data_IF_021385413702
#
_entry.id   IF_021385413702
#
_cell.length_a   1.000
_cell.length_b   1.000
_cell.length_c   1.000
_cell.angle_alpha   90.00
_cell.angle_beta   90.00
_cell.angle_gamma   90.00
#
_symmetry.space_group_name_H-M   'P 1'
#
loop_
_entity.id
_entity.type
_entity.pdbx_description
1 polymer ?
#
# COMPACT_ATOMS: atom_id res chain seq x y z
N UNK A 1 4.36 -23.47 -21.37
CA UNK A 1 4.07 -23.90 -19.74
C UNK A 1 2.10 -23.51 -20.04
N UNK A 2 1.45 -25.09 -20.18
CA UNK A 2 0.43 -24.64 -20.16
C UNK A 2 -0.37 -24.17 -18.51
N UNK A 3 -0.05 -23.11 -17.78
CA UNK A 3 -0.91 -22.45 -16.90
C UNK A 3 -2.15 -22.35 -16.76
N UNK A 4 -3.26 -22.15 -17.26
CA UNK A 4 -4.22 -22.11 -17.38
C UNK A 4 -4.90 -23.85 -18.32
N UNK A 5 -4.20 -24.16 -18.10
CA UNK A 5 -4.65 -25.85 -18.35
C UNK A 5 -5.13 -26.23 -16.68
N UNK A 6 -5.64 -27.91 -17.22
CA UNK A 6 -6.67 -28.33 -16.12
C UNK A 6 -6.18 -28.74 -14.44
N UNK A 7 -4.55 -28.76 -14.33
CA UNK A 7 -3.69 -29.46 -13.47
C UNK A 7 -3.60 -27.85 -12.76
N UNK A 8 -3.82 -26.78 -13.63
CA UNK A 8 -3.60 -25.39 -12.96
C UNK A 8 -4.60 -24.83 -12.30
N UNK A 9 -5.41 -24.87 -13.29
CA UNK A 9 -6.84 -23.98 -12.84
C UNK A 9 -7.25 -25.08 -11.84
N UNK A 10 -7.55 -26.51 -11.42
CA UNK A 10 -7.68 -26.95 -10.61
C UNK A 10 -6.97 -26.33 -8.66
N UNK A 11 -5.96 -26.73 -9.16
CA UNK A 11 -4.56 -26.48 -8.25
C UNK A 11 -4.83 -25.07 -7.64
N UNK A 12 -4.78 -24.28 -8.48
CA UNK A 12 -4.68 -22.61 -8.40
C UNK A 12 -5.55 -21.70 -9.33
N UNK A 13 -7.07 -22.20 -8.99
CA UNK A 13 -7.97 -21.35 -9.69
C UNK A 13 -7.71 -19.73 -10.40
N UNK A 14 -7.55 -18.83 -8.84
CA UNK A 14 -6.89 -17.53 -8.79
C UNK A 14 -5.88 -17.13 -9.84
N UNK A 15 -5.04 -17.85 -9.95
CA UNK A 15 -3.67 -17.65 -11.06
C UNK A 15 -3.80 -18.23 -12.16
N UNK A 16 -4.78 -18.97 -12.61
CA UNK A 16 -5.61 -19.62 -13.92
C UNK A 16 -6.01 -18.64 -14.67
N UNK A 17 -6.99 -17.47 -13.91
CA UNK A 17 -7.52 -16.46 -13.95
C UNK A 17 -6.97 -15.37 -14.53
N UNK A 18 -5.72 -15.30 -14.26
CA UNK A 18 -5.02 -14.22 -14.84
C UNK A 18 -4.47 -14.34 -16.18
N UNK A 19 -5.11 -13.47 -17.03
CA UNK A 19 -4.86 -13.21 -18.93
C UNK A 19 -3.48 -13.25 -18.66
N UNK A 20 -3.46 -13.87 -20.64
CA UNK A 20 -2.19 -13.49 -20.68
C UNK A 20 -1.56 -12.55 -21.40
N UNK A 21 -2.72 -11.76 -22.00
CA UNK A 21 -2.68 -10.54 -23.24
C UNK A 21 -2.60 -9.27 -22.43
N UNK A 22 -1.26 -8.47 -22.86
CA UNK A 22 -1.00 -7.31 -22.46
C UNK A 22 -2.57 -5.94 -22.08
N UNK A 23 -3.61 -6.45 -23.19
CA UNK A 23 -4.45 -5.25 -23.82
C UNK A 23 -5.43 -5.09 -22.26
N UNK A 24 -5.56 -6.94 -21.32
CA UNK A 24 -6.47 -7.02 -20.59
C UNK A 24 -5.85 -6.65 -19.03
N UNK A 25 -4.50 -6.52 -19.33
CA UNK A 25 -3.78 -6.09 -17.91
C UNK A 25 -3.61 -4.59 -18.24
N UNK A 26 -4.07 -3.77 -19.04
CA UNK A 26 -4.13 -2.72 -19.24
C UNK A 26 -5.45 -2.21 -18.97
N UNK A 27 -6.33 -2.49 -19.54
CA UNK A 27 -7.67 -2.18 -19.37
C UNK A 27 -8.12 -1.64 -17.81
N UNK A 28 -8.18 -0.01 -18.14
CA UNK A 28 -8.82 0.32 -17.12
C UNK A 28 -10.61 0.53 -16.98
N UNK A 29 -11.24 -0.23 -17.23
CA UNK A 29 -12.09 -0.35 -17.15
C UNK A 29 -13.12 -1.71 -16.35
N UNK A 30 -13.59 -1.36 -14.82
CA UNK A 30 -13.55 -1.66 -13.82
C UNK A 30 -13.23 -2.79 -13.45
N UNK A 31 -13.51 -4.10 -14.06
CA UNK A 31 -13.04 -5.64 -13.54
C UNK A 31 -11.31 -5.90 -14.22
N UNK A 32 -11.07 -5.17 -15.06
CA UNK A 32 -9.44 -5.46 -15.60
C UNK A 32 -8.49 -5.30 -15.12
N UNK A 33 -8.74 -4.11 -13.78
CA UNK A 33 -7.15 -3.64 -13.09
C UNK A 33 -6.63 -5.17 -12.08
N UNK A 34 -5.75 -5.62 -13.15
CA UNK A 34 -5.00 -6.45 -12.36
C UNK A 34 -4.13 -6.27 -11.96
N UNK A 35 -3.40 -4.62 -12.31
CA UNK A 35 -2.33 -4.27 -12.01
C UNK A 35 -2.52 -3.49 -11.04
N UNK A 36 -3.56 -3.08 -10.65
CA UNK A 36 -4.03 -2.37 -9.28
C UNK A 36 -4.04 -3.33 -8.19
N UNK A 37 -3.43 -2.95 -6.86
CA UNK A 37 -3.73 -3.43 -5.38
C UNK A 37 -5.24 -3.47 -5.49
N UNK A 38 -5.79 -4.46 -5.02
CA UNK A 38 -7.50 -4.57 -5.17
C UNK A 38 -7.66 -5.48 -3.72
N UNK A 39 -8.64 -4.86 -2.88
CA UNK A 39 -8.75 -5.63 -1.86
C UNK A 39 -7.58 -5.29 -0.77
N UNK A 40 -6.59 -4.35 -1.06
CA UNK A 40 -5.52 -4.24 0.11
C UNK A 40 -5.96 -3.01 1.33
N UNK A 41 -5.42 -3.06 2.17
CA UNK A 41 -6.06 -1.75 3.71
C UNK A 41 -4.58 -1.41 4.00
N UNK A 42 -4.29 -0.03 3.88
CA UNK A 42 -3.30 0.46 4.01
C UNK A 42 -3.75 1.74 5.40
N UNK A 43 -3.55 1.37 6.41
CA UNK A 43 -4.19 1.36 7.84
C UNK A 43 -3.57 1.47 9.14
N UNK A 44 -3.65 2.97 9.71
CA UNK A 44 -2.75 2.88 11.15
C UNK A 44 -1.37 3.02 10.94
N UNK A 45 -1.12 3.68 9.66
CA UNK A 45 0.64 4.72 9.00
C UNK A 45 0.95 5.71 9.93
N UNK A 46 1.82 6.11 10.60
CA UNK A 46 1.65 7.71 10.70
C UNK A 46 3.05 8.07 9.20
N UNK A 47 3.06 9.46 8.71
CA UNK A 47 3.77 9.68 7.64
C UNK A 47 4.14 11.14 8.33
N UNK A 48 5.30 11.14 8.19
CA UNK A 48 6.48 12.53 8.46
C UNK A 48 6.85 13.21 7.41
N UNK A 49 6.91 14.27 7.07
CA UNK A 49 7.38 14.97 5.94
C UNK A 49 7.19 14.78 4.91
N UNK A 50 5.95 14.04 4.55
CA UNK A 50 5.25 13.86 3.43
C UNK A 50 4.06 14.40 3.68
N UNK A 51 3.99 14.41 1.92
CA UNK A 51 2.66 15.42 1.41
C UNK A 51 1.40 13.89 1.55
N UNK A 52 0.24 14.30 1.38
CA UNK A 52 -1.32 13.23 2.27
C UNK A 52 -0.89 12.33 1.06
N UNK A 53 -1.01 12.89 0.07
CA UNK A 53 -0.85 11.88 -1.47
C UNK A 53 0.34 11.12 -1.73
N UNK A 54 1.27 11.46 -0.79
CA UNK A 54 2.89 10.49 -1.04
C UNK A 54 2.28 9.41 0.17
N UNK A 55 2.30 9.81 1.51
CA UNK A 55 1.65 9.09 2.96
C UNK A 55 0.98 8.26 2.36
N UNK A 56 -0.68 8.40 1.78
CA UNK A 56 -1.55 7.51 2.39
C UNK A 56 -1.53 6.31 0.45
N UNK A 57 -1.33 6.75 -0.57
CA UNK A 57 -0.68 5.94 -1.19
C UNK A 57 -0.14 6.74 -2.50
N UNK A 58 1.26 6.60 -2.65
CA UNK A 58 1.79 7.23 -4.16
C UNK A 58 1.32 6.21 -5.29
N UNK A 59 0.42 7.02 -6.16
CA UNK A 59 0.28 5.97 -7.63
C UNK A 59 0.67 6.81 -8.59
N UNK A 60 1.90 6.40 -9.00
CA UNK A 60 2.64 6.71 -10.26
C UNK A 60 1.86 6.79 -11.19
N UNK A 61 1.96 8.12 -12.56
CA UNK A 61 1.28 8.04 -13.46
C UNK A 61 2.01 7.10 -14.89
N UNK A 62 1.52 6.96 -15.77
CA UNK A 62 1.86 5.73 -16.45
C UNK A 62 1.88 7.03 -17.82
N UNK A 63 3.24 6.68 -18.41
CA UNK A 63 3.81 7.31 -19.78
C UNK A 63 3.16 6.86 -20.58
N UNK A 64 2.31 5.76 -21.34
CA UNK A 64 1.61 5.14 -22.11
C UNK A 64 0.32 5.99 -22.25
N UNK A 65 -0.76 6.42 -21.05
CA UNK A 65 -1.70 7.00 -20.74
C UNK A 65 -1.67 8.68 -20.83
N UNK A 66 -2.79 8.98 -21.98
CA UNK A 66 -3.09 10.39 -21.78
C UNK A 66 -3.28 10.81 -20.69
N UNK A 67 -3.70 12.08 -20.02
CA UNK A 67 -3.79 12.84 -18.71
C UNK A 67 -5.39 12.62 -18.00
N UNK A 68 -5.92 12.50 -18.99
CA UNK A 68 -7.24 11.75 -18.84
C UNK A 68 -7.76 10.38 -18.71
N UNK A 69 -6.66 9.81 -19.07
CA UNK A 69 -6.97 8.17 -18.37
C UNK A 69 -6.22 8.24 -17.28
N UNK A 70 -4.81 8.93 -17.09
CA UNK A 70 -4.02 8.60 -15.86
C UNK A 70 -5.26 8.93 -14.44
N UNK A 71 -5.91 10.40 -14.87
CA UNK A 71 -6.83 10.45 -13.75
C UNK A 71 -7.50 9.35 -12.84
N UNK A 72 -8.34 8.91 -14.28
CA UNK A 72 -8.99 7.69 -14.04
C UNK A 72 -8.37 6.32 -13.53
N UNK A 73 -7.09 6.12 -14.47
CA UNK A 73 -6.16 5.09 -13.35
C UNK A 73 -5.67 5.38 -11.75
N UNK A 74 -5.06 6.52 -11.20
CA UNK A 74 -4.88 6.77 -10.15
C UNK A 74 -6.51 7.21 -9.14
N UNK A 75 -7.80 7.28 -9.49
CA UNK A 75 -9.02 7.25 -9.31
C UNK A 75 -9.34 5.93 -9.01
N UNK A 76 -9.01 4.76 -9.77
CA UNK A 76 -9.58 3.39 -9.88
C UNK A 76 -8.61 2.42 -8.90
N UNK A 77 -7.09 3.28 -8.43
CA UNK A 77 -6.64 2.54 -7.48
C UNK A 77 -6.68 2.90 -6.54
N UNK A 78 -7.09 4.06 -6.10
CA UNK A 78 -7.68 4.21 -5.47
C UNK A 78 -8.72 4.02 -4.26
N UNK A 79 -9.56 3.74 -5.29
CA UNK A 79 -10.93 3.11 -4.95
C UNK A 79 -11.36 1.43 -4.48
N UNK A 80 -10.04 1.19 -4.93
CA UNK A 80 -9.97 -0.29 -4.49
C UNK A 80 -8.80 -0.79 -3.18
N UNK A 81 -8.79 0.65 -2.21
CA UNK A 81 -7.74 0.36 -1.08
C UNK A 81 -8.48 1.30 0.19
N UNK A 82 -8.41 0.22 1.28
CA UNK A 82 -9.28 0.92 2.25
C UNK A 82 -8.22 1.87 3.07
N UNK A 83 -8.54 3.04 3.19
CA UNK A 83 -7.40 4.27 3.87
C UNK A 83 -8.47 4.12 5.05
N UNK A 84 -7.44 4.40 6.19
CA UNK A 84 -7.88 4.40 7.75
C UNK A 84 -7.08 4.54 8.74
N UNK A 85 -7.54 5.39 9.68
CA UNK A 85 -6.86 5.51 10.73
C UNK A 85 -5.49 6.03 10.69
N UNK A 86 -4.63 6.40 9.45
CA UNK A 86 -3.45 7.20 8.95
C UNK A 86 -3.04 8.44 9.76
N UNK A 87 -1.85 8.46 10.29
CA UNK A 87 -1.61 10.32 10.52
C UNK A 87 -0.98 10.54 9.33
N UNK A 88 -1.32 11.82 8.93
CA UNK A 88 -0.53 12.25 7.79
C UNK A 88 0.46 13.49 8.17
N UNK A 89 2.08 13.74 8.02
CA UNK A 89 2.84 14.63 8.07
C UNK A 89 2.74 15.25 9.57
N UNK A 90 2.26 14.29 10.40
CA UNK A 90 2.45 14.13 11.54
C UNK A 90 4.10 13.85 12.04
N UNK A 91 4.32 14.94 13.02
CA UNK A 91 5.71 14.78 13.64
C UNK A 91 5.63 12.94 14.95
N UNK A 92 6.38 11.96 14.47
CA UNK A 92 6.12 10.79 15.87
C UNK A 92 6.44 10.94 16.75
N UNK A 93 7.60 12.10 16.81
CA UNK A 93 8.09 12.23 18.24
C UNK A 93 9.51 12.09 19.09
N UNK A 94 10.13 11.13 18.58
CA UNK A 94 11.33 10.40 18.87
C UNK A 94 11.95 11.24 20.13
N UNK A 95 12.74 10.84 20.59
CA UNK A 95 13.06 10.52 22.35
C UNK A 95 14.72 11.39 22.00
N UNK A 96 15.27 11.20 20.88
CA UNK A 96 16.46 12.03 20.61
C UNK A 96 17.29 11.86 18.98
N UNK A 97 16.24 12.56 17.99
CA UNK A 97 16.57 11.65 16.52
C UNK A 97 17.76 12.03 15.89
N UNK A 98 18.70 13.42 16.38
CA UNK A 98 20.01 13.83 16.28
C UNK A 98 20.59 12.56 16.94
N UNK A 99 21.06 12.30 18.14
CA UNK A 99 21.90 11.85 18.50
C UNK A 99 21.43 9.93 18.08
N UNK A 100 20.22 9.90 16.78
CA UNK A 100 19.89 8.65 16.25
C UNK A 100 19.37 7.83 17.10
N UNK A 101 18.48 7.72 18.53
CA UNK A 101 17.46 7.56 18.91
C UNK A 101 16.02 7.22 19.01
N UNK A 102 15.85 6.32 18.22
CA UNK A 102 14.79 6.71 17.26
C UNK A 102 13.33 6.02 18.51
N UNK A 103 13.88 5.72 19.61
CA UNK A 103 12.57 5.06 20.41
C UNK A 103 11.56 6.74 20.50
N UNK A 104 10.07 5.94 19.93
CA UNK A 104 8.99 6.90 20.37
C UNK A 104 8.77 7.23 21.66
N UNK A 105 9.17 8.93 21.92
CA UNK A 105 8.59 9.52 22.94
C UNK A 105 7.12 8.95 23.59
N UNK A 106 7.06 8.89 25.09
CA UNK A 106 5.88 8.41 25.53
C UNK A 106 4.72 9.20 25.29
N UNK A 107 4.84 10.40 24.57
CA UNK A 107 4.15 11.38 24.19
C UNK A 107 3.69 11.59 22.62
N UNK A 108 4.38 10.54 21.96
CA UNK A 108 3.88 10.55 20.49
C UNK A 108 2.64 10.22 20.52
N UNK A 109 2.24 10.60 19.11
CA UNK A 109 0.51 11.10 18.48
C UNK A 109 0.75 9.62 17.90
N UNK A 110 1.83 8.81 17.58
CA UNK A 110 1.39 7.23 16.53
C UNK A 110 0.67 6.66 17.67
N UNK A 111 0.96 6.43 19.28
CA UNK A 111 -0.28 5.78 20.51
C UNK A 111 -1.88 6.30 20.32
N UNK A 112 -2.29 7.67 19.45
CA UNK A 112 -3.48 7.66 19.17
C UNK A 112 -4.23 6.69 18.20
N UNK A 113 -3.07 6.27 17.04
CA UNK A 113 -3.78 5.44 16.34
C UNK A 113 -4.58 3.91 16.76
N UNK A 114 -6.00 3.90 16.83
CA UNK A 114 -6.30 2.83 17.25
C UNK A 114 -5.73 1.55 17.59
N UNK A 115 -5.16 1.06 16.15
CA UNK A 115 -4.34 -0.29 15.72
C UNK A 115 -3.21 -0.32 16.19
N UNK A 116 -2.33 1.01 16.66
CA UNK A 116 -0.98 0.97 17.28
C UNK A 116 -0.75 -0.27 17.93
N UNK A 117 0.68 -0.44 17.94
CA UNK A 117 0.79 -1.90 18.61
C UNK A 117 2.55 -1.73 18.84
N UNK A 118 3.37 -1.62 19.94
CA UNK A 118 4.24 -1.43 20.62
C UNK A 118 4.98 -2.67 19.43
N UNK A 119 5.97 -2.33 18.40
CA UNK A 119 7.08 -3.35 18.42
C UNK A 119 8.18 -3.93 18.94
N UNK A 120 7.51 -5.18 19.07
CA UNK A 120 8.27 -5.99 20.42
C UNK A 120 9.93 -5.85 19.81
N UNK A 121 10.86 -5.34 19.91
CA UNK A 121 12.09 -5.21 19.20
C UNK A 121 12.68 -5.96 20.05
N UNK A 122 12.50 -6.14 21.20
CA UNK A 122 13.31 -7.87 22.24
C UNK A 122 12.87 -9.27 21.78
N UNK A 123 12.05 -9.38 20.88
CA UNK A 123 11.62 -10.45 20.65
C UNK A 123 11.76 -10.77 18.98
N UNK A 124 12.25 -9.97 18.25
CA UNK A 124 12.39 -9.91 17.19
C UNK A 124 14.42 -9.64 16.86
N UNK A 125 14.98 -10.02 17.77
CA UNK A 125 16.40 -9.78 17.49
C UNK A 125 16.82 -8.49 17.23
N UNK A 126 16.39 -7.43 17.23
CA UNK A 126 16.88 -6.26 17.25
C UNK A 126 17.43 -5.79 18.66
N UNK A 127 18.84 -5.78 18.47
CA UNK A 127 19.23 -5.51 19.91
C UNK A 127 20.39 -3.92 20.13
N UNK A 128 20.22 -2.87 20.47
CA UNK A 128 20.99 -1.70 20.63
C UNK A 128 22.41 -2.01 20.70
#
# INVERSE_FOLDING_TARGET
>A
MDYQGNIWTQAYPNGAAIPNDRATFTDLTSDGLWLAPGGCRFIGNLGWRSSPERTLLEVNSRSELSASENARWIGSVRAKIELGDNLVDVDPLFVDEAAGDLNLHPGSPVSAIPSWQTIPCDQIGIRE
#
